data_IF_656949570157
#
_entry.id   IF_656949570157
#
_cell.length_a   1.000
_cell.length_b   1.000
_cell.length_c   1.000
_cell.angle_alpha   90.00
_cell.angle_beta   90.00
_cell.angle_gamma   90.00
#
_symmetry.space_group_name_H-M   'P 1'
#
loop_
_entity.id
_entity.type
_entity.pdbx_description
1 polymer ?
#
# COMPACT_ATOMS: atom_id res chain seq x y z
N UNK A 1 6.08 19.42 -6.98
CA UNK A 1 5.96 18.13 -7.69
C UNK A 1 4.82 17.24 -7.38
N UNK A 2 3.53 17.24 -7.01
CA UNK A 2 2.80 15.98 -6.87
C UNK A 2 3.46 14.69 -7.30
N UNK A 3 3.71 13.30 -6.51
CA UNK A 3 3.94 12.75 -7.16
C UNK A 3 2.24 11.86 -7.15
N UNK A 4 2.09 11.14 -8.06
CA UNK A 4 0.76 10.94 -8.74
C UNK A 4 -0.66 10.27 -7.59
N UNK A 5 -1.45 10.87 -7.71
CA UNK A 5 -2.78 10.22 -7.40
C UNK A 5 -2.97 8.95 -7.08
N UNK A 6 -2.28 7.98 -6.92
CA UNK A 6 -2.08 6.85 -7.29
C UNK A 6 -1.45 6.03 -5.85
N UNK A 7 -2.43 4.64 -5.33
CA UNK A 7 -1.69 4.41 -4.72
C UNK A 7 -1.44 2.46 -4.65
N UNK A 8 -0.43 2.26 -3.95
CA UNK A 8 0.48 1.45 -4.05
C UNK A 8 1.19 0.99 -2.67
N UNK A 9 1.38 -0.26 -2.71
CA UNK A 9 2.07 -1.22 -1.35
C UNK A 9 3.56 -0.68 -1.43
N UNK A 10 4.07 -0.17 0.02
CA UNK A 10 5.39 -0.34 0.26
C UNK A 10 6.01 -1.47 1.18
N UNK A 11 7.12 -1.66 1.38
CA UNK A 11 7.47 -2.73 2.30
C UNK A 11 8.74 -1.57 2.49
N UNK A 12 9.21 -2.06 4.05
CA UNK A 12 10.38 -0.81 4.19
C UNK A 12 11.06 -2.43 5.57
N UNK A 13 12.11 -2.51 5.20
CA UNK A 13 12.74 -3.56 5.93
C UNK A 13 14.17 -2.97 6.16
N UNK A 14 14.41 -2.61 7.66
CA UNK A 14 15.68 -2.62 8.19
C UNK A 14 16.65 -3.84 8.79
N UNK A 15 17.86 -4.00 8.44
CA UNK A 15 18.28 -4.76 8.92
C UNK A 15 19.72 -4.46 9.87
N UNK A 16 20.38 -4.70 10.40
CA UNK A 16 21.87 -4.42 10.86
C UNK A 16 22.99 -5.16 10.23
N UNK A 17 22.34 -6.60 9.80
CA UNK A 17 23.29 -7.66 9.64
C UNK A 17 23.05 -8.01 7.94
N UNK A 18 22.15 -8.12 7.60
CA UNK A 18 21.61 -8.01 5.95
C UNK A 18 21.82 -7.04 4.95
N UNK A 19 22.39 -7.26 4.25
CA UNK A 19 22.51 -6.56 2.76
C UNK A 19 21.27 -6.41 2.14
N UNK A 20 20.53 -4.96 1.12
CA UNK A 20 19.70 -5.17 0.92
C UNK A 20 18.92 -6.32 -0.39
N UNK A 21 20.22 -6.63 -1.54
CA UNK A 21 20.01 -7.63 -2.16
C UNK A 21 19.67 -8.90 -1.45
N UNK A 22 20.32 -9.24 -0.43
CA UNK A 22 19.34 -10.42 0.56
C UNK A 22 18.04 -10.30 1.17
N UNK A 23 17.77 -9.03 1.15
CA UNK A 23 16.33 -8.91 1.52
C UNK A 23 15.50 -8.51 0.20
N UNK A 24 15.59 -8.31 -0.50
CA UNK A 24 15.20 -8.52 -1.70
C UNK A 24 14.79 -10.13 -2.17
N UNK A 25 15.74 -10.91 -2.16
CA UNK A 25 15.65 -12.43 -2.41
C UNK A 25 14.10 -12.56 -1.48
N UNK A 26 14.38 -11.90 -0.37
CA UNK A 26 13.28 -12.97 0.82
C UNK A 26 11.97 -11.76 0.81
N UNK A 27 11.53 -10.70 -0.21
CA UNK A 27 10.82 -10.19 -0.48
C UNK A 27 10.13 -10.71 -1.73
N UNK A 28 11.20 -11.10 -2.47
CA UNK A 28 10.66 -11.92 -3.80
C UNK A 28 10.20 -13.46 -3.58
N UNK A 29 10.84 -14.19 -2.40
CA UNK A 29 9.86 -15.31 -2.10
C UNK A 29 8.68 -14.80 -1.01
N UNK A 30 8.64 -13.65 -0.35
CA UNK A 30 7.14 -13.37 0.37
C UNK A 30 6.05 -13.10 -0.74
N UNK A 31 6.15 -12.31 -1.63
CA UNK A 31 5.09 -12.52 -2.37
C UNK A 31 4.17 -13.33 -3.01
N UNK A 32 4.94 -14.47 -3.37
CA UNK A 32 3.85 -15.62 -4.28
C UNK A 32 3.13 -16.69 -3.17
N UNK A 33 3.56 -16.36 -1.61
CA UNK A 33 3.17 -16.95 -0.65
C UNK A 33 1.81 -16.48 -0.19
N UNK A 34 2.20 -15.20 0.34
CA UNK A 34 1.48 -13.98 -0.13
C UNK A 34 0.15 -13.61 -0.66
N UNK A 35 0.26 -13.61 -2.20
CA UNK A 35 -0.96 -13.61 -3.07
C UNK A 35 -1.88 -15.08 -2.96
N UNK A 36 -0.99 -16.32 -2.56
CA UNK A 36 -1.87 -18.00 -1.94
C UNK A 36 -2.97 -17.63 -1.19
N UNK A 37 -1.98 -16.84 -0.01
CA UNK A 37 -2.92 -16.62 1.14
C UNK A 37 -4.19 -15.73 1.32
N UNK A 38 -4.29 -14.85 0.48
CA UNK A 38 -4.86 -13.95 0.44
C UNK A 38 -6.22 -14.31 -0.94
N UNK A 39 -6.05 -14.97 -1.49
CA UNK A 39 -6.65 -15.91 -2.47
C UNK A 39 -7.12 -17.45 -1.75
N UNK A 40 -6.52 -18.12 -1.06
CA UNK A 40 -7.49 -18.89 0.07
C UNK A 40 -7.96 -18.60 1.23
N UNK A 41 -7.71 -17.30 1.38
CA UNK A 41 -8.40 -16.39 2.53
C UNK A 41 -10.23 -16.88 2.30
N UNK A 42 -10.87 -17.56 2.99
CA UNK A 42 -12.35 -17.53 3.72
C UNK A 42 -13.10 -16.36 3.46
N UNK A 43 -14.57 -16.33 3.23
CA UNK A 43 -15.13 -15.37 2.69
C UNK A 43 -15.55 -14.55 4.29
N UNK A 44 -15.47 -15.32 4.94
CA UNK A 44 -15.98 -14.56 6.29
C UNK A 44 -14.70 -14.08 7.31
N UNK A 45 -13.64 -14.75 6.93
CA UNK A 45 -12.04 -14.22 7.54
C UNK A 45 -11.95 -12.66 6.64
N UNK A 46 -12.15 -12.75 5.30
CA UNK A 46 -12.37 -11.45 4.37
C UNK A 46 -13.24 -10.25 4.73
N UNK A 47 -14.28 -10.60 5.11
CA UNK A 47 -15.17 -9.95 5.30
C UNK A 47 -14.92 -9.27 6.83
N UNK A 48 -15.00 -9.90 7.68
CA UNK A 48 -14.70 -9.09 9.01
C UNK A 48 -13.27 -8.28 8.98
N UNK A 49 -12.34 -8.74 8.12
CA UNK A 49 -10.89 -7.53 7.56
C UNK A 49 -11.48 -6.49 7.39
N UNK A 50 -12.31 -6.77 5.91
CA UNK A 50 -13.15 -5.51 5.48
C UNK A 50 -14.08 -4.65 6.19
N UNK A 51 -14.48 -5.43 7.25
CA UNK A 51 -15.55 -4.67 8.29
C UNK A 51 -14.49 -3.97 9.18
N UNK A 52 -13.17 -4.49 9.71
CA UNK A 52 -12.48 -3.78 10.55
C UNK A 52 -11.93 -2.74 9.85
N UNK A 53 -11.22 -2.75 8.77
CA UNK A 53 -10.68 -1.62 7.93
C UNK A 53 -11.67 -0.31 7.59
N UNK A 54 -13.00 -0.65 7.41
CA UNK A 54 -14.66 0.49 7.20
C UNK A 54 -14.27 0.93 8.74
N UNK A 55 -14.31 0.34 10.01
CA UNK A 55 -14.59 0.85 11.19
C UNK A 55 -13.33 1.75 11.46
N UNK A 56 -12.34 1.37 11.60
CA UNK A 56 -11.73 2.41 11.25
C UNK A 56 -11.48 3.46 10.42
N UNK A 57 -11.79 3.50 9.38
CA UNK A 57 -11.86 4.88 8.39
C UNK A 57 -13.11 6.05 8.74
N UNK A 58 -13.89 4.98 9.17
CA UNK A 58 -15.37 6.17 9.76
C UNK A 58 -14.88 6.29 11.53
N UNK A 59 -13.78 5.52 12.16
CA UNK A 59 -13.45 6.54 13.69
C UNK A 59 -13.39 7.74 13.70
N UNK A 60 -14.87 8.10 14.49
CA UNK A 60 -14.39 9.52 15.15
C UNK A 60 -13.86 10.14 15.57
N UNK A 61 -12.89 11.40 15.22
CA UNK A 61 -11.69 11.83 15.61
C UNK A 61 -11.90 12.21 17.02
N UNK A 62 -10.69 11.77 17.94
CA UNK A 62 -10.66 12.40 19.62
C UNK A 62 -10.25 13.71 19.86
N UNK A 63 -9.73 14.28 18.83
CA UNK A 63 -9.43 15.60 18.74
C UNK A 63 -9.59 16.69 17.34
N UNK A 64 -9.57 17.93 17.72
CA UNK A 64 -9.90 18.92 17.01
C UNK A 64 -8.52 18.75 16.07
N UNK A 65 -7.60 18.53 16.38
CA UNK A 65 -6.53 18.70 15.60
C UNK A 65 -6.56 17.27 14.61
N UNK A 66 -6.98 16.07 14.87
CA UNK A 66 -7.60 15.10 13.79
C UNK A 66 -8.71 15.33 12.85
N UNK A 67 -9.68 16.24 13.48
CA UNK A 67 -10.71 16.32 12.64
C UNK A 67 -10.02 17.54 11.31
N UNK A 68 -9.39 18.45 11.97
CA UNK A 68 -8.37 19.09 11.34
C UNK A 68 -7.98 18.61 9.95
N UNK A 69 -7.12 17.46 10.53
CA UNK A 69 -6.00 16.87 9.21
C UNK A 69 -6.96 16.07 8.60
N UNK A 70 -8.02 15.42 9.23
CA UNK A 70 -9.31 14.98 8.11
C UNK A 70 -9.87 15.55 7.31
N UNK A 71 -10.27 17.03 7.57
CA UNK A 71 -10.47 17.72 6.45
C UNK A 71 -9.65 18.08 5.30
N UNK A 72 -8.31 18.24 5.77
CA UNK A 72 -7.21 19.18 4.98
C UNK A 72 -6.80 18.69 3.85
N UNK A 73 -6.81 17.17 3.92
CA UNK A 73 -6.89 16.41 2.74
C UNK A 73 -7.22 16.39 1.73
N UNK A 74 -8.47 16.77 2.08
CA UNK A 74 -9.81 17.13 1.07
C UNK A 74 -9.79 18.52 0.71
N UNK A 75 -9.50 19.65 1.40
CA UNK A 75 -9.27 20.93 1.25
C UNK A 75 -8.22 21.42 0.03
N UNK A 76 -6.66 20.47 0.48
CA UNK A 76 -5.74 20.47 -0.25
C UNK A 76 -6.48 19.90 -1.86
N UNK A 77 -6.98 19.18 -1.92
CA UNK A 77 -7.10 18.70 -3.32
C UNK A 77 -8.40 19.25 -3.80
N UNK A 78 -8.50 20.14 -3.40
CA UNK A 78 -10.28 20.74 -3.68
C UNK A 78 -11.13 20.22 -4.31
N UNK A 79 -11.46 19.32 -2.94
CA UNK A 79 -12.37 18.55 -3.24
C UNK A 79 -13.42 19.17 -1.76
N UNK A 80 -14.31 20.19 -2.45
CA UNK A 80 -15.36 20.89 -1.58
C UNK A 80 -16.19 19.89 -0.93
N UNK A 81 -16.65 18.73 -1.43
CA UNK A 81 -17.21 17.60 -1.05
C UNK A 81 -17.12 17.34 0.42
N UNK A 82 -15.91 17.05 1.07
CA UNK A 82 -15.41 16.13 1.37
C UNK A 82 -15.61 14.73 1.70
N UNK A 83 -16.26 14.21 0.29
CA UNK A 83 -16.47 12.93 0.96
C UNK A 83 -15.39 11.32 -0.06
N UNK A 84 -14.31 11.92 0.24
CA UNK A 84 -13.03 11.17 -0.08
C UNK A 84 -12.82 10.05 0.16
N UNK A 85 -13.44 9.79 1.77
CA UNK A 85 -13.45 8.57 2.65
C UNK A 85 -14.65 8.16 2.58
N UNK A 86 -15.59 8.48 2.34
CA UNK A 86 -16.97 7.49 1.59
C UNK A 86 -17.01 7.20 0.54
N UNK A 87 -16.29 7.76 -0.42
CA UNK A 87 -16.01 7.13 -1.92
C UNK A 87 -14.40 5.73 -1.95
N UNK A 88 -13.64 5.84 -0.87
CA UNK A 88 -12.90 4.83 -0.23
C UNK A 88 -13.73 3.84 0.27
N UNK A 89 -14.33 4.34 1.26
CA UNK A 89 -15.41 2.98 1.76
C UNK A 89 -16.35 2.36 0.79
N UNK A 90 -17.38 3.13 0.01
CA UNK A 90 -17.76 2.50 -0.77
C UNK A 90 -17.18 1.50 -2.10
N UNK A 91 -15.85 1.90 -2.19
CA UNK A 91 -15.13 0.56 -2.97
C UNK A 91 -14.40 -0.21 -2.43
N UNK A 92 -14.23 -0.42 -1.23
CA UNK A 92 -13.65 -1.27 0.26
C UNK A 92 -14.69 -2.34 0.00
N UNK A 93 -16.38 -1.85 0.04
CA UNK A 93 -16.96 -2.79 -0.09
C UNK A 93 -17.64 -3.46 -1.47
N UNK A 94 -16.54 -3.19 -2.45
CA UNK A 94 -16.88 -3.79 -3.79
C UNK A 94 -15.74 -4.49 -3.95
N UNK A 95 -14.64 -4.95 -2.76
CA UNK A 95 -13.47 -5.53 -2.77
C UNK A 95 -13.98 -7.26 -2.79
N UNK A 96 -12.87 -7.79 -3.62
CA UNK A 96 -12.87 -9.40 -3.44
C UNK A 96 -11.44 -10.06 -3.22
N UNK A 97 -11.67 -11.25 -2.18
CA UNK A 97 -10.19 -12.01 -2.27
C UNK A 97 -9.17 -11.77 -3.47
N UNK A 98 -10.02 -12.20 -4.74
CA UNK A 98 -9.51 -12.36 -5.91
C UNK A 98 -8.69 -11.10 -6.03
N UNK A 99 -9.57 -9.97 -6.16
CA UNK A 99 -9.18 -8.28 -6.85
C UNK A 99 -8.01 -8.07 -5.81
N UNK A 100 -8.09 -8.62 -4.64
CA UNK A 100 -6.96 -8.11 -3.67
C UNK A 100 -5.54 -8.74 -3.72
N UNK A 101 -6.02 -10.15 -4.09
CA UNK A 101 -4.78 -10.76 -4.26
C UNK A 101 -3.78 -10.48 -6.06
N UNK A 102 -4.56 -9.66 -6.56
CA UNK A 102 -3.71 -9.36 -8.19
C UNK A 102 -3.05 -8.24 -7.50
N UNK A 103 -3.26 -7.28 -6.51
CA UNK A 103 -2.44 -6.03 -6.14
C UNK A 103 -0.51 -6.02 -5.90
N UNK A 104 -0.42 -7.57 -5.21
CA UNK A 104 0.53 -8.16 -5.17
C UNK A 104 1.44 -8.24 -6.28
N UNK A 105 2.50 -7.67 -6.28
CA UNK A 105 3.69 -8.17 -7.68
C UNK A 105 3.92 -9.62 -7.97
N UNK A 106 3.13 -9.77 -8.50
CA UNK A 106 3.59 -11.19 -9.51
C UNK A 106 5.25 -11.60 -9.71
N UNK A 107 6.06 -11.99 -9.11
CA UNK A 107 7.58 -12.25 -9.09
C UNK A 107 7.60 -12.19 -10.87
N UNK A 108 7.31 -12.15 -11.91
CA UNK A 108 7.27 -12.07 -13.28
C UNK A 108 7.09 -10.82 -14.23
N UNK A 109 8.32 -9.68 -14.09
CA UNK A 109 8.10 -8.88 -15.10
C UNK A 109 7.19 -8.39 -15.91
N UNK A 110 5.88 -7.82 -15.16
CA UNK A 110 4.76 -7.29 -15.21
C UNK A 110 4.98 -5.82 -15.03
N UNK A 111 6.31 -5.41 -14.54
CA UNK A 111 6.34 -3.93 -14.08
C UNK A 111 6.98 -2.74 -15.37
N UNK A 112 7.15 -3.61 -16.60
CA UNK A 112 7.42 -2.70 -17.76
C UNK A 112 6.47 -2.20 -18.28
N UNK A 113 5.13 -2.65 -18.01
CA UNK A 113 4.15 -2.17 -18.78
C UNK A 113 3.43 -0.94 -18.83
N UNK A 114 3.66 -0.18 -17.73
CA UNK A 114 2.83 0.82 -16.75
C UNK A 114 3.14 1.82 -16.07
N UNK A 115 4.72 2.16 -16.92
CA UNK A 115 5.97 2.97 -16.45
C UNK A 115 5.53 3.94 -14.83
N UNK A 116 5.49 3.08 -14.25
CA UNK A 116 5.56 3.39 -12.03
C UNK A 116 7.15 3.31 -12.32
N UNK A 117 7.53 3.78 -11.94
CA UNK A 117 9.72 3.78 -11.01
C UNK A 117 9.18 3.00 -9.98
N UNK A 118 9.38 1.41 -10.31
CA UNK A 118 9.72 0.79 -9.34
C UNK A 118 10.98 1.05 -8.84
N UNK A 119 11.69 1.50 -7.49
CA UNK A 119 12.76 1.72 -7.36
C UNK A 119 13.59 0.01 -7.69
N UNK A 120 14.50 0.20 -9.09
CA UNK A 120 15.51 -0.78 -9.28
C UNK A 120 16.26 -0.71 -8.25
N UNK A 121 16.25 -1.64 -7.52
CA UNK A 121 17.54 -2.32 -6.29
C UNK A 121 18.26 -2.66 -7.04
N UNK A 122 18.38 -2.95 -8.38
CA UNK A 122 19.86 -3.41 -9.43
C UNK A 122 20.67 -2.01 -9.70
N UNK A 123 20.17 -1.07 -9.63
CA UNK A 123 21.05 0.21 -9.95
C UNK A 123 22.19 0.58 -9.13
N UNK A 124 23.18 0.23 -8.90
CA UNK A 124 24.63 0.45 -7.84
C UNK A 124 24.57 2.00 -7.53
N UNK A 125 23.31 2.85 -8.10
CA UNK A 125 23.65 4.00 -7.70
C UNK A 125 23.08 4.54 -6.79
N UNK A 126 22.51 3.71 -6.04
CA UNK A 126 22.05 3.85 -4.49
C UNK A 126 22.58 3.68 -3.25
N UNK A 127 23.84 2.92 -3.25
CA UNK A 127 24.62 2.12 -2.37
C UNK A 127 25.36 3.27 -2.23
N UNK A 128 25.90 4.64 -3.20
CA UNK A 128 26.40 5.99 -2.66
C UNK A 128 25.90 7.10 -1.85
N UNK A 129 24.26 7.38 -1.76
CA UNK A 129 23.17 7.69 -1.18
C UNK A 129 23.03 7.55 0.15
N UNK A 130 23.09 6.35 0.69
CA UNK A 130 22.72 5.88 2.29
C UNK A 130 24.00 5.61 3.28
N UNK A 131 25.18 5.70 2.49
CA UNK A 131 26.55 5.44 3.16
C UNK A 131 27.66 6.87 2.43
N UNK A 132 27.30 8.39 2.88
CA UNK A 132 28.16 8.83 3.27
C UNK A 132 27.62 9.27 5.02
N UNK A 133 29.45 9.80 6.13
CA UNK A 133 29.16 10.20 7.35
C UNK A 133 27.78 11.28 7.68
#
# INVERSE_FOLDING_TARGET
MSVGRQWGMGFLLQSNDKQPSFLWERYKAFFPTAEAKLRAMKPDEFAQIQQAVITQMLQAPQTLGEEASKLSKDFDRGNMRFDSRDKIVAQIKLLTPAKTGRFLPSGGSRAARHGYPVADFRQPEWESRICTP
#
